data_IF_454990915167
#
_entry.id   IF_454990915167
#
_cell.length_a   1.000
_cell.length_b   1.000
_cell.length_c   1.000
_cell.angle_alpha   90.00
_cell.angle_beta   90.00
_cell.angle_gamma   90.00
#
_symmetry.space_group_name_H-M   'P 1'
#
loop_
_entity.id
_entity.type
_entity.pdbx_description
1 polymer ?
#
# COMPACT_ATOMS: atom_id res chain seq x y z
N UNK A 1 0.90 -22.34 12.72
CA UNK A 1 -0.21 -21.09 11.72
C UNK A 1 0.64 -20.55 11.15
N UNK A 2 -0.18 -20.88 9.85
CA UNK A 2 0.65 -20.32 8.30
C UNK A 2 -0.56 -19.08 8.55
N UNK A 3 -0.12 -17.57 9.14
CA UNK A 3 -0.02 -16.53 8.41
C UNK A 3 0.29 -16.09 7.16
N UNK A 4 -1.02 -15.94 6.67
CA UNK A 4 -0.79 -15.59 5.38
C UNK A 4 -0.59 -14.23 5.07
N UNK A 5 0.73 -13.73 4.91
CA UNK A 5 0.65 -12.49 4.35
C UNK A 5 0.16 -12.15 3.36
N UNK A 6 -0.79 -11.20 2.92
CA UNK A 6 -1.42 -10.82 1.66
C UNK A 6 -0.78 -9.00 1.31
N UNK A 7 -0.92 -9.03 0.30
CA UNK A 7 -0.46 -7.85 -0.46
C UNK A 7 -1.60 -7.30 -1.38
N UNK A 8 -1.71 -5.99 -1.57
CA UNK A 8 -2.82 -5.31 -3.29
C UNK A 8 -1.48 -3.87 -3.64
N UNK A 9 -2.48 -3.92 -4.43
CA UNK A 9 -1.84 -3.17 -5.26
C UNK A 9 -2.34 -1.44 -5.21
N UNK A 10 -3.40 -1.31 -4.47
CA UNK A 10 -3.64 -0.09 -3.73
C UNK A 10 -3.04 0.48 -2.25
N UNK A 11 -3.06 1.56 -1.77
CA UNK A 11 -2.33 1.99 -0.32
C UNK A 11 -3.58 1.36 -0.12
N UNK A 12 -2.64 0.73 1.13
CA UNK A 12 -4.53 0.80 2.23
C UNK A 12 -4.26 1.64 3.50
N UNK A 13 -5.18 2.23 3.65
CA UNK A 13 -5.06 2.98 4.97
C UNK A 13 -6.36 2.69 6.00
N UNK A 14 -5.56 2.08 7.11
CA UNK A 14 -6.21 1.20 8.51
C UNK A 14 -6.37 2.14 9.47
N UNK A 15 -7.55 2.03 10.27
CA UNK A 15 -7.71 2.36 11.80
C UNK A 15 -8.16 1.10 12.55
N UNK A 16 -7.50 1.03 13.23
CA UNK A 16 -8.08 -0.03 14.87
C UNK A 16 -8.76 0.09 15.73
N UNK A 17 -10.48 0.42 15.25
CA UNK A 17 -11.72 0.99 16.23
C UNK A 17 -11.61 0.39 17.78
N UNK A 18 -11.17 -0.89 17.81
CA UNK A 18 -10.90 -2.01 19.26
C UNK A 18 -9.88 -2.97 18.65
N UNK A 19 -9.54 -3.38 20.44
CA UNK A 19 -8.37 -4.30 20.67
C UNK A 19 -7.00 -4.37 19.94
N UNK A 20 -6.17 -5.03 19.77
CA UNK A 20 -4.68 -5.11 20.17
C UNK A 20 -4.56 -6.59 19.66
N UNK A 21 -3.06 -6.49 18.94
CA UNK A 21 -2.34 -7.65 18.74
C UNK A 21 -0.88 -6.89 17.75
N UNK A 22 -0.48 -7.87 16.54
CA UNK A 22 0.64 -7.90 16.09
C UNK A 22 0.10 -7.44 14.64
N UNK A 23 0.70 -6.69 13.92
CA UNK A 23 0.74 -6.62 12.84
C UNK A 23 2.17 -6.96 11.85
N UNK A 24 2.43 -7.38 11.12
CA UNK A 24 3.61 -7.85 10.74
C UNK A 24 3.42 -7.60 9.20
N UNK A 25 4.61 -6.42 9.18
CA UNK A 25 4.95 -5.93 7.54
C UNK A 25 6.10 -6.49 7.24
N UNK A 26 6.43 -6.78 6.51
CA UNK A 26 7.43 -7.68 5.80
C UNK A 26 8.04 -9.15 6.27
N UNK A 27 9.09 -8.89 6.78
CA UNK A 27 9.64 -9.43 8.39
C UNK A 27 9.42 -8.68 9.56
N UNK A 28 9.04 -7.70 9.84
CA UNK A 28 8.99 -6.93 11.12
C UNK A 28 8.02 -6.95 11.56
N UNK A 29 7.77 -7.71 13.02
CA UNK A 29 6.25 -7.57 13.43
C UNK A 29 6.50 -6.30 14.62
N UNK A 30 4.83 -5.41 14.62
CA UNK A 30 4.69 -4.41 15.34
C UNK A 30 3.62 -4.93 15.89
N UNK A 31 3.33 -4.21 17.03
CA UNK A 31 2.26 -4.13 18.33
C UNK A 31 1.45 -3.12 17.87
N UNK A 32 0.09 -3.03 17.22
CA UNK A 32 -1.05 -2.46 17.43
C UNK A 32 -1.69 -2.34 18.48
N UNK A 33 -2.51 -1.59 18.87
CA UNK A 33 -3.70 -1.34 19.83
C UNK A 33 -4.77 0.16 19.44
N UNK A 34 -6.24 -0.29 20.22
CA UNK A 34 -7.03 1.02 19.69
C UNK A 34 -6.99 2.24 19.42
N UNK A 35 -6.73 2.45 18.71
CA UNK A 35 -6.65 3.94 17.73
C UNK A 35 -5.34 3.74 16.96
N UNK A 36 -4.92 2.77 16.59
CA UNK A 36 -3.53 2.94 15.80
C UNK A 36 -4.02 3.12 14.38
N UNK A 37 -3.25 3.85 13.44
CA UNK A 37 -3.36 4.02 12.17
C UNK A 37 -2.31 3.24 11.46
N UNK A 38 -2.64 2.45 10.18
CA UNK A 38 -1.60 1.30 9.11
C UNK A 38 -1.72 2.81 8.14
N UNK A 39 -0.64 2.82 7.32
CA UNK A 39 -0.26 3.22 6.05
C UNK A 39 0.55 2.93 5.15
N UNK A 40 0.01 1.47 4.61
CA UNK A 40 0.94 0.33 3.74
C UNK A 40 0.74 1.10 2.42
N UNK A 41 1.79 1.00 1.98
CA UNK A 41 1.70 1.07 -0.11
C UNK A 41 1.51 0.05 0.20
N UNK A 42 1.04 0.44 -1.44
CA UNK A 42 0.81 -0.68 -2.88
C UNK A 42 2.04 -1.64 -2.16
N UNK A 43 1.92 -3.28 -2.89
CA UNK A 43 2.87 -4.23 -2.61
C UNK A 43 3.88 -4.50 -1.32
N UNK A 44 3.42 -4.10 -0.69
CA UNK A 44 3.65 -4.32 0.67
C UNK A 44 2.80 -5.77 1.89
N UNK A 45 3.79 -6.75 1.45
CA UNK A 45 3.00 -7.71 2.27
C UNK A 45 3.14 -7.47 3.76
N UNK A 46 1.71 -7.99 3.93
CA UNK A 46 1.42 -7.87 6.12
C UNK A 46 0.30 -8.97 6.23
N UNK A 47 0.08 -8.75 6.96
CA UNK A 47 -0.82 -9.16 8.17
C UNK A 47 -0.92 -8.85 9.14
N UNK A 48 -2.54 -8.69 9.99
CA UNK A 48 -2.73 -8.31 10.91
C UNK A 48 -3.12 -9.57 11.79
N UNK A 49 -2.29 -9.71 12.91
CA UNK A 49 -3.15 -11.19 14.37
C UNK A 49 -3.74 -9.96 15.32
N UNK A 50 -5.11 -11.16 15.90
CA UNK A 50 -5.04 -10.93 16.79
C UNK A 50 -5.04 -11.11 17.87
N UNK A 51 -4.44 -11.06 19.14
CA UNK A 51 -4.07 -11.60 20.41
C UNK A 51 -4.96 -12.39 21.14
N UNK A 52 -6.11 -12.26 20.11
CA UNK A 52 -7.04 -13.48 20.64
C UNK A 52 -8.10 -13.98 21.91
N UNK A 53 -7.93 -12.58 22.67
CA UNK A 53 -8.33 -12.14 23.99
C UNK A 53 -9.82 -11.04 23.48
N UNK A 54 -9.41 -9.91 22.71
CA UNK A 54 -10.49 -9.50 22.35
C UNK A 54 -10.88 -9.40 21.02
N UNK A 55 -12.14 -9.35 20.66
CA UNK A 55 -12.85 -9.24 19.18
C UNK A 55 -12.07 -7.73 18.57
N UNK A 56 -11.08 -7.55 17.34
CA UNK A 56 -10.62 -6.90 16.46
C UNK A 56 -11.73 -6.23 16.04
N UNK A 57 -11.48 -5.03 15.92
CA UNK A 57 -12.89 -4.39 14.92
C UNK A 57 -11.73 -3.43 14.27
N UNK A 58 -11.49 -3.63 12.83
CA UNK A 58 -10.72 -2.14 12.00
C UNK A 58 -11.23 -1.47 10.65
N UNK A 59 -11.23 -0.42 10.39
CA UNK A 59 -11.50 0.14 9.50
C UNK A 59 -10.26 0.49 8.20
N UNK A 60 -10.80 0.13 6.80
CA UNK A 60 -10.19 -0.06 5.76
C UNK A 60 -10.17 0.90 4.69
N UNK A 61 -9.50 1.95 4.17
CA UNK A 61 -9.62 2.24 2.87
C UNK A 61 -8.67 2.12 1.52
N UNK A 62 -9.32 1.85 0.69
CA UNK A 62 -7.67 1.31 -0.43
C UNK A 62 -7.90 2.69 -1.56
N UNK A 63 -6.34 2.92 -1.80
CA UNK A 63 -6.17 4.49 -2.49
C UNK A 63 -5.77 4.18 -3.70
N UNK A 64 -6.23 4.52 -4.60
CA UNK A 64 -4.94 4.63 -5.91
C UNK A 64 -4.25 5.81 -5.16
N UNK A 65 -3.10 5.57 -5.15
CA UNK A 65 -1.63 6.92 -5.52
C UNK A 65 -1.38 7.32 -6.26
N UNK A 66 -1.53 6.74 -7.66
CA UNK A 66 -1.12 6.91 -9.01
C UNK A 66 -1.89 8.36 -8.94
N UNK A 67 -3.65 7.97 -8.84
CA UNK A 67 -4.42 8.86 -9.31
C UNK A 67 -4.83 10.13 -8.03
N UNK A 68 -4.39 10.16 -6.97
CA UNK A 68 -4.05 11.24 -5.80
C UNK A 68 -2.78 11.86 -6.46
N UNK A 69 -1.50 11.44 -6.74
CA UNK A 69 -0.75 12.19 -7.39
C UNK A 69 -1.35 12.66 -8.46
N UNK A 70 -2.08 12.30 -9.61
CA UNK A 70 -2.51 12.83 -10.64
C UNK A 70 -3.15 14.11 -10.58
N UNK A 71 -4.05 14.15 -9.71
CA UNK A 71 -4.90 14.95 -8.65
C UNK A 71 -3.77 16.22 -8.48
N UNK A 72 -2.98 16.08 -7.55
CA UNK A 72 -2.07 16.68 -7.01
C UNK A 72 -0.98 17.23 -7.82
N UNK A 73 -0.48 17.18 -8.99
CA UNK A 73 0.62 17.28 -9.61
C UNK A 73 0.43 17.65 -11.36
N UNK A 74 -0.57 16.91 -11.76
CA UNK A 74 -1.47 16.95 -13.04
C UNK A 74 -0.26 16.78 -14.13
N UNK A 75 0.43 17.68 -14.99
CA UNK A 75 1.45 17.60 -15.91
C UNK A 75 2.66 18.00 -15.64
N UNK A 76 2.86 17.55 -13.93
CA UNK A 76 4.19 18.07 -13.47
C UNK A 76 4.77 16.50 -13.23
N UNK A 77 5.23 15.76 -14.36
CA UNK A 77 5.87 14.51 -14.43
C UNK A 77 7.11 14.17 -13.24
N UNK A 78 7.85 15.09 -13.31
CA UNK A 78 8.88 14.72 -12.77
C UNK A 78 8.86 14.75 -11.23
N UNK A 79 7.63 15.70 -10.39
CA UNK A 79 7.40 15.86 -9.29
C UNK A 79 6.87 15.04 -9.04
N UNK A 80 5.55 14.51 -9.48
CA UNK A 80 4.49 13.45 -9.78
C UNK A 80 5.21 11.97 -9.15
N UNK A 81 6.41 12.00 -10.23
CA UNK A 81 6.92 10.82 -9.95
C UNK A 81 7.98 10.67 -8.70
N UNK A 82 8.01 11.51 -7.97
CA UNK A 82 9.29 12.13 -7.10
C UNK A 82 8.09 11.85 -5.76
N UNK A 83 7.03 11.99 -5.89
CA UNK A 83 6.31 12.22 -4.41
C UNK A 83 5.63 10.78 -4.74
N UNK A 84 5.13 10.14 -5.67
CA UNK A 84 4.91 8.38 -5.78
C UNK A 84 6.15 7.66 -5.21
N UNK A 85 7.06 7.72 -5.28
CA UNK A 85 8.80 6.91 -4.93
C UNK A 85 8.49 7.39 -3.28
N UNK A 86 8.09 8.70 -2.57
CA UNK A 86 8.08 9.13 -1.71
C UNK A 86 7.02 8.26 -0.65
N UNK A 87 5.89 8.40 -1.61
CA UNK A 87 4.49 7.38 -0.66
C UNK A 87 5.19 6.13 -0.59
N UNK A 88 5.35 5.04 -1.49
CA UNK A 88 6.17 3.88 -1.74
C UNK A 88 6.99 3.42 -0.81
N UNK A 89 8.31 4.45 -0.20
CA UNK A 89 9.18 4.20 0.48
C UNK A 89 8.76 3.53 2.48
N UNK A 90 7.87 3.67 2.76
CA UNK A 90 7.59 3.14 3.80
C UNK A 90 6.33 2.81 4.17
N UNK A 91 5.94 1.67 4.73
CA UNK A 91 4.83 1.28 5.03
C UNK A 91 4.98 1.68 7.23
N UNK A 92 3.92 2.40 7.67
CA UNK A 92 3.64 3.10 9.35
C UNK A 92 2.42 2.35 9.65
N UNK A 93 3.17 1.90 10.97
CA UNK A 93 2.31 1.63 12.04
C UNK A 93 2.06 2.70 12.98
N UNK A 94 1.05 3.93 13.38
CA UNK A 94 1.11 5.57 13.78
C UNK A 94 0.26 4.84 14.94
N UNK A 95 0.88 5.16 16.34
CA UNK A 95 -0.45 5.11 17.89
C UNK A 95 -0.59 6.93 17.53
N UNK A 96 -2.13 6.59 17.40
CA UNK A 96 -2.92 8.14 17.60
C UNK A 96 -2.71 8.64 18.18
N UNK A 97 -2.21 8.48 19.46
CA UNK A 97 -1.82 9.63 20.60
C UNK A 97 -0.72 9.95 20.32
N UNK A 98 0.51 9.40 18.99
CA UNK A 98 1.47 10.04 18.99
C UNK A 98 1.50 11.08 17.83
N UNK A 99 0.33 10.58 16.94
CA UNK A 99 0.54 11.10 15.67
C UNK A 99 -1.45 11.65 15.98
N UNK A 100 -1.84 12.88 16.64
CA UNK A 100 -3.02 12.95 16.26
C UNK A 100 -3.51 13.26 15.02
N UNK A 101 -2.50 14.34 14.20
CA UNK A 101 -3.03 14.96 13.34
C UNK A 101 -3.66 13.60 12.18
N UNK A 102 -2.57 12.53 11.96
CA UNK A 102 -3.19 11.89 11.10
C UNK A 102 -4.41 10.98 11.19
N UNK A 103 -4.35 10.62 12.97
CA UNK A 103 -5.21 9.82 13.57
C UNK A 103 -6.83 10.79 13.18
N UNK A 104 -7.05 11.87 13.22
CA UNK A 104 -7.79 13.20 13.09
C UNK A 104 -8.24 12.66 11.09
N UNK A 105 -7.37 13.03 10.77
CA UNK A 105 -7.49 13.03 9.11
C UNK A 105 -8.24 11.82 8.27
N UNK A 106 -6.92 10.75 8.70
CA UNK A 106 -8.16 9.34 8.56
C UNK A 106 -9.40 8.87 9.02
N UNK A 107 -9.60 9.62 10.44
CA UNK A 107 -11.34 9.56 10.83
C UNK A 107 -12.61 10.49 9.89
N UNK A 108 -11.52 11.43 9.82
CA UNK A 108 -12.55 12.73 9.00
C UNK A 108 -12.62 12.11 7.35
N UNK A 109 -11.62 11.53 6.46
CA UNK A 109 -12.06 10.49 5.38
C UNK A 109 -13.06 9.36 6.03
N UNK A 110 -13.10 8.36 6.42
CA UNK A 110 -14.12 7.61 6.60
C UNK A 110 -15.49 8.53 7.57
N UNK A 111 -15.17 9.04 8.07
CA UNK A 111 -16.65 10.20 8.72
C UNK A 111 -17.44 10.08 7.29
N UNK A 112 -16.50 10.99 6.01
CA UNK A 112 -17.44 11.82 4.92
C UNK A 112 -17.52 10.48 3.70
N UNK A 113 -16.76 9.27 3.90
CA UNK A 113 -17.26 8.46 3.15
C UNK A 113 -18.31 7.24 3.59
N UNK A 114 -18.92 7.73 4.62
CA UNK A 114 -19.88 6.60 5.96
C UNK A 114 -21.39 7.59 5.19
N UNK A 115 -20.94 9.56 5.53
CA UNK A 115 -21.92 10.30 5.48
C UNK A 115 -22.68 10.55 4.19
N UNK A 116 -21.77 10.57 2.80
CA UNK A 116 -21.94 10.69 2.07
C UNK A 116 -22.48 12.34 2.07
N UNK A 117 -22.17 13.23 2.37
CA UNK A 117 -22.98 14.47 2.57
C UNK A 117 -22.68 15.02 1.08
N UNK A 118 -23.40 16.05 0.37
CA UNK A 118 -23.03 17.13 -0.66
C UNK A 118 -21.30 17.03 -0.55
N UNK A 119 -20.97 16.91 -1.75
CA UNK A 119 -19.38 17.53 -1.90
C UNK A 119 -18.35 16.57 -1.17
N UNK A 120 -18.68 15.23 -0.29
CA UNK A 120 -17.98 14.52 0.46
C UNK A 120 -16.80 14.07 -0.72
N UNK A 121 -16.89 13.54 -1.60
CA UNK A 121 -16.05 13.17 -2.56
C UNK A 121 -14.39 14.43 -2.91
N UNK A 122 -14.63 16.03 -2.72
CA UNK A 122 -14.09 16.57 -2.97
C UNK A 122 -13.55 16.88 -1.62
N UNK A 123 -14.66 16.46 -0.81
CA UNK A 123 -13.64 16.99 1.35
C UNK A 123 -12.58 15.50 1.40
N UNK A 124 -12.90 14.72 0.51
CA UNK A 124 -12.45 13.34 0.68
C UNK A 124 -11.00 13.55 0.09
N UNK A 125 -10.93 14.04 -1.42
CA UNK A 125 -9.82 14.23 -1.85
C UNK A 125 -8.67 15.36 -1.50
N UNK A 126 -9.60 16.32 -0.69
CA UNK A 126 -8.53 17.02 0.33
C UNK A 126 -7.96 16.68 1.21
N UNK A 127 -8.15 15.39 2.23
CA UNK A 127 -7.56 15.13 3.14
C UNK A 127 -6.99 14.34 3.02
N UNK A 128 -6.97 13.28 1.38
CA UNK A 128 -5.90 12.60 0.69
C UNK A 128 -4.54 13.10 0.56
N UNK A 129 -4.95 14.52 0.35
CA UNK A 129 -3.79 15.63 -0.28
C UNK A 129 -3.13 15.71 0.84
N UNK A 130 -4.12 16.35 1.84
CA UNK A 130 -3.33 16.63 3.25
C UNK A 130 -2.47 15.30 4.18
N UNK A 131 -3.01 13.69 3.77
CA UNK A 131 -2.20 12.66 4.12
C UNK A 131 -1.17 12.12 3.39
N UNK A 132 -0.71 12.29 2.59
CA UNK A 132 -0.03 12.78 1.56
C UNK A 132 1.17 13.30 2.08
N UNK A 133 0.45 14.78 2.07
CA UNK A 133 1.95 15.53 2.96
C UNK A 133 2.24 15.09 4.45
N UNK A 134 1.48 14.67 4.80
CA UNK A 134 1.81 13.82 6.69
C UNK A 134 2.43 13.18 6.16
N UNK A 135 2.27 12.35 4.92
CA UNK A 135 3.33 10.90 5.00
C UNK A 135 4.64 11.39 4.61
N UNK A 136 5.07 12.45 3.59
CA UNK A 136 6.03 13.18 3.06
C UNK A 136 6.73 13.69 5.04
N UNK A 137 6.36 14.05 5.18
CA UNK A 137 6.47 14.80 6.94
C UNK A 137 7.49 13.12 7.23
N UNK A 138 6.45 12.29 7.82
CA UNK A 138 6.89 10.85 8.08
C UNK A 138 8.34 10.23 7.75
N UNK A 139 8.68 10.03 6.02
CA UNK A 139 9.37 9.29 5.28
C UNK A 139 10.33 10.11 5.23
N UNK A 140 10.58 11.88 5.43
CA UNK A 140 11.43 12.44 5.64
C UNK A 140 12.29 12.52 7.46
N UNK A 141 11.46 12.00 8.08
CA UNK A 141 12.33 11.83 9.13
C UNK A 141 13.13 10.62 9.43
N UNK A 142 12.46 9.85 8.72
CA UNK A 142 12.89 8.28 8.69
C UNK A 142 13.87 8.02 8.27
N UNK A 143 14.55 9.38 6.99
CA UNK A 143 15.39 8.98 6.24
C UNK A 143 16.69 9.52 6.87
N UNK A 144 16.69 10.56 7.61
CA UNK A 144 17.68 11.06 8.46
C UNK A 144 18.26 10.13 9.79
N UNK A 145 17.38 8.88 10.16
CA UNK A 145 17.32 8.12 11.09
C UNK A 145 17.70 6.27 10.18
N UNK A 146 17.44 6.05 9.09
CA UNK A 146 17.65 5.06 8.46
C UNK A 146 18.95 4.93 7.93
N UNK A 147 20.08 5.92 8.01
CA UNK A 147 21.34 6.32 7.41
C UNK A 147 21.99 5.33 8.14
N UNK A 148 21.67 4.80 9.56
CA UNK A 148 21.86 4.01 10.60
C UNK A 148 21.55 2.40 10.28
N UNK A 149 20.72 2.32 9.74
CA UNK A 149 19.96 1.01 9.81
C UNK A 149 19.63 -0.02 7.90
N UNK A 150 20.50 0.29 7.65
CA UNK A 150 20.71 -0.52 6.23
C UNK A 150 19.78 -2.27 6.39
N UNK A 151 18.54 -2.64 6.64
CA UNK A 151 17.52 -3.82 6.18
C UNK A 151 17.99 -4.50 5.29
N UNK A 152 17.95 -5.78 5.38
CA UNK A 152 18.07 -6.86 4.08
C UNK A 152 17.92 -6.37 2.54
N UNK A 153 18.97 -6.48 1.83
CA UNK A 153 18.73 -6.26 0.21
C UNK A 153 17.74 -6.82 -0.44
N UNK A 154 17.38 -7.84 -0.15
CA UNK A 154 16.39 -8.76 -0.81
C UNK A 154 15.20 -8.51 -1.19
N UNK A 155 14.14 -7.78 -0.34
CA UNK A 155 13.08 -7.35 -0.40
C UNK A 155 13.23 -6.02 -1.34
N UNK A 156 14.13 -5.28 -1.46
CA UNK A 156 14.40 -3.85 -2.28
C UNK A 156 14.01 -4.45 -3.67
N UNK A 157 15.17 -5.77 -3.39
CA UNK A 157 15.40 -6.76 -5.11
C UNK A 157 13.76 -6.82 -5.91
N UNK A 158 12.84 -6.59 -4.92
CA UNK A 158 11.85 -7.62 -5.67
C UNK A 158 10.37 -6.03 -6.11
N UNK A 159 10.91 -5.27 -5.26
CA UNK A 159 9.74 -4.19 -5.36
C UNK A 159 10.16 -3.64 -6.36
N UNK A 160 10.58 -3.33 -7.49
CA UNK A 160 11.03 -3.09 -8.80
C UNK A 160 10.31 -3.63 -9.48
N UNK A 161 10.26 -5.05 -9.50
CA UNK A 161 9.73 -5.87 -10.57
C UNK A 161 7.68 -5.79 -9.98
N UNK A 162 7.31 -5.35 -8.52
CA UNK A 162 5.76 -5.65 -8.20
C UNK A 162 5.48 -4.47 -8.41
N UNK A 163 6.04 -3.46 -8.70
CA UNK A 163 5.81 -1.68 -9.34
C UNK A 163 6.17 -1.86 -10.83
N UNK A 164 6.69 -2.12 -11.72
CA UNK A 164 6.76 -2.64 -12.80
C UNK A 164 5.45 -3.20 -13.57
N UNK A 165 5.17 -4.60 -12.28
CA UNK A 165 3.82 -5.11 -12.28
C UNK A 165 2.98 -4.50 -12.43
N UNK A 166 2.29 -3.53 -11.41
CA UNK A 166 1.06 -2.58 -11.48
C UNK A 166 1.17 -1.56 -12.42
N UNK A 167 2.29 -0.82 -12.77
CA UNK A 167 2.15 0.09 -14.06
C UNK A 167 2.16 -0.86 -15.41
N UNK A 168 2.69 -1.85 -15.55
CA UNK A 168 2.45 -2.95 -16.66
C UNK A 168 1.53 -3.84 -17.07
N UNK A 169 0.99 -3.86 -15.71
CA UNK A 169 -0.26 -4.86 -16.53
C UNK A 169 -0.70 -5.30 -17.27
N UNK A 170 -1.68 -4.07 -17.74
CA UNK A 170 -2.01 -4.31 -19.29
C UNK A 170 -1.52 -5.28 -20.56
N UNK A 171 0.38 -5.00 -20.32
CA UNK A 171 1.26 -5.23 -21.08
C UNK A 171 1.34 -6.51 -21.47
N UNK A 172 2.13 -7.25 -22.12
CA UNK A 172 2.50 -8.19 -22.22
C UNK A 172 4.05 -8.50 -20.73
N UNK A 173 3.80 -8.84 -19.87
CA UNK A 173 5.02 -8.84 -18.90
C UNK A 173 5.44 -10.34 -18.92
N UNK A 174 6.59 -10.25 -18.98
CA UNK A 174 7.49 -11.83 -18.98
C UNK A 174 8.50 -11.85 -18.05
N UNK A 175 8.39 -12.97 -17.44
CA UNK A 175 9.52 -13.13 -16.21
C UNK A 175 10.87 -12.98 -16.51
N UNK A 176 11.48 -12.89 -17.56
CA UNK A 176 12.48 -12.29 -18.20
C UNK A 176 12.50 -10.80 -17.65
N UNK A 177 11.98 -9.96 -18.07
CA UNK A 177 11.18 -8.72 -17.76
C UNK A 177 11.45 -7.90 -16.76
N UNK A 178 11.15 -8.88 -15.51
CA UNK A 178 10.63 -8.51 -14.25
C UNK A 178 12.48 -8.86 -13.99
N UNK A 179 12.67 -9.62 -13.82
CA UNK A 179 14.13 -10.12 -13.58
C UNK A 179 15.46 -9.24 -14.04
N UNK A 180 15.16 -8.63 -15.20
CA UNK A 180 15.93 -7.61 -15.40
C UNK A 180 15.51 -6.45 -14.82
N UNK A 181 14.35 -5.94 -14.52
CA UNK A 181 14.16 -4.71 -14.00
C UNK A 181 14.74 -4.56 -12.09
N UNK A 182 15.12 -5.60 -11.77
CA UNK A 182 15.38 -6.45 -10.64
C UNK A 182 17.14 -6.48 -10.68
N UNK A 183 17.43 -6.90 -11.54
CA UNK A 183 19.23 -6.28 -11.96
C UNK A 183 19.44 -8.35 -11.72
N UNK A 184 18.71 -9.20 -12.09
CA UNK A 184 18.78 -10.27 -11.48
C UNK A 184 18.82 -11.23 -12.26
N UNK A 185 19.66 -12.82 -12.66
CA UNK A 185 19.16 -13.57 -13.38
C UNK A 185 17.22 -14.64 -13.19
N UNK A 186 16.55 -14.68 -14.84
CA UNK A 186 15.69 -15.22 -14.43
C UNK A 186 15.46 -16.17 -13.06
N UNK A 187 16.07 -17.33 -13.07
CA UNK A 187 16.35 -18.69 -12.09
C UNK A 187 16.35 -17.89 -10.54
N UNK A 188 17.49 -16.95 -10.47
CA UNK A 188 17.48 -16.18 -9.06
C UNK A 188 16.51 -15.47 -8.79
N UNK A 189 15.55 -14.64 -9.46
CA UNK A 189 14.31 -13.66 -9.54
C UNK A 189 13.33 -14.60 -8.99
N UNK A 190 13.08 -15.92 -9.75
CA UNK A 190 11.48 -16.84 -9.30
C UNK A 190 11.78 -17.20 -8.26
N UNK A 191 13.16 -17.68 -7.84
CA UNK A 191 13.30 -17.98 -6.22
C UNK A 191 13.03 -16.78 -5.68
N UNK A 192 13.78 -15.88 -5.44
CA UNK A 192 13.71 -14.22 -4.30
C UNK A 192 11.95 -14.07 -4.54
N UNK A 193 11.37 -14.37 -5.63
CA UNK A 193 10.03 -13.60 -5.53
C UNK A 193 8.77 -15.00 -5.15
N UNK A 194 8.95 -16.09 -5.11
CA UNK A 194 8.92 -17.15 -4.58
C UNK A 194 8.79 -17.07 -2.89
N UNK A 195 9.62 -16.82 -2.94
CA UNK A 195 10.10 -17.05 -1.23
C UNK A 195 9.72 -15.87 -0.60
N UNK A 196 9.05 -14.91 -1.27
CA UNK A 196 8.95 -13.35 -0.22
C UNK A 196 7.41 -13.32 -0.62
N UNK A 197 6.78 -13.53 -2.18
CA UNK A 197 5.19 -13.40 -2.58
C UNK A 197 4.90 -14.39 -2.15
N UNK A 198 5.32 -15.46 -1.91
CA UNK A 198 4.76 -16.96 -1.66
C UNK A 198 3.77 -17.58 -2.88
N UNK A 199 4.12 -16.78 -4.19
CA UNK A 199 3.02 -17.36 -5.22
C UNK A 199 4.50 -17.17 -6.25
N UNK A 200 3.96 -17.50 -7.73
CA UNK A 200 5.54 -17.64 -9.01
C UNK A 200 4.66 -16.37 -9.58
N UNK A 201 5.81 -15.75 -10.31
CA UNK A 201 5.76 -14.45 -10.92
C UNK A 201 4.34 -14.22 -11.72
N UNK A 202 4.10 -15.32 -12.51
CA UNK A 202 3.11 -14.73 -13.37
C UNK A 202 1.41 -15.15 -13.05
N UNK A 203 2.07 -15.65 -11.56
CA UNK A 203 0.48 -15.92 -10.99
C UNK A 203 0.00 -14.26 -10.22
N UNK A 204 1.26 -13.72 -9.53
CA UNK A 204 1.01 -12.52 -9.20
C UNK A 204 1.01 -11.32 -10.32
N UNK A 205 1.19 -11.35 -11.61
CA UNK A 205 0.85 -10.62 -12.70
C UNK A 205 -0.74 -11.19 -12.97
N UNK A 206 -1.40 -12.10 -12.75
CA UNK A 206 -2.94 -12.44 -13.15
C UNK A 206 -3.71 -12.21 -12.18
N UNK A 207 -3.12 -12.25 -10.66
CA UNK A 207 -3.99 -11.74 -10.10
C UNK A 207 -3.93 -10.18 -9.72
N UNK A 208 -2.92 -9.21 -10.02
CA UNK A 208 -3.10 -7.86 -10.45
C UNK A 208 -3.98 -7.52 -11.27
N UNK A 209 -4.21 -8.25 -12.45
CA UNK A 209 -4.96 -8.17 -13.73
C UNK A 209 -6.64 -8.15 -13.28
N UNK A 210 -6.49 -9.47 -12.36
CA UNK A 210 -7.80 -9.99 -11.84
C UNK A 210 -8.22 -8.43 -10.85
N UNK A 211 -7.37 -7.69 -10.59
CA UNK A 211 -7.76 -7.18 -9.33
C UNK A 211 -8.23 -6.41 -10.01
N UNK A 212 -7.79 -5.37 -11.23
CA UNK A 212 -7.99 -4.12 -11.82
C UNK A 212 -8.93 -4.47 -12.52
N UNK A 213 -9.47 -5.43 -12.75
CA UNK A 213 -10.87 -5.56 -13.70
C UNK A 213 -11.62 -5.82 -12.46
N UNK A 214 -11.64 -6.48 -11.54
CA UNK A 214 -12.98 -6.43 -10.41
C UNK A 214 -13.21 -4.75 -10.04
N UNK A 215 -12.02 -4.16 -9.97
CA UNK A 215 -12.51 -2.35 -9.62
C UNK A 215 -13.07 -2.20 -10.49
N UNK A 216 -12.48 -2.07 -12.07
CA UNK A 216 -13.34 -1.47 -13.38
C UNK A 216 -14.81 -1.71 -13.11
N UNK A 217 -15.16 -2.99 -12.60
CA UNK A 217 -16.40 -3.42 -13.18
C UNK A 217 -17.14 -3.22 -11.83
N UNK A 218 -16.44 -2.71 -10.95
CA UNK A 218 -17.61 -1.87 -9.47
C UNK A 218 -17.86 -0.45 -9.79
N UNK A 219 -16.68 0.29 -10.49
CA UNK A 219 -16.89 1.59 -10.88
C UNK A 219 -17.21 2.10 -12.50
N UNK A 220 -17.66 0.65 -13.43
CA UNK A 220 -17.78 0.71 -14.65
C UNK A 220 -19.75 0.92 -14.64
N UNK A 221 -20.18 1.24 -15.41
CA UNK A 221 -21.51 1.18 -16.25
C UNK A 221 -21.80 0.17 -17.47
N UNK A 222 -20.05 -0.34 -17.55
CA UNK A 222 -19.60 -0.64 -19.02
C UNK A 222 -20.46 -2.50 -18.88
N UNK A 223 -20.74 -2.91 -19.57
CA UNK A 223 -21.13 -4.47 -20.16
C UNK A 223 -20.31 -5.19 -20.16
N UNK A 224 -20.16 -6.19 -19.39
CA UNK A 224 -19.41 -7.37 -19.51
C UNK A 224 -18.82 -7.73 -21.30
N UNK A 225 -19.68 -7.39 -22.01
CA UNK A 225 -19.61 -7.60 -23.35
C UNK A 225 -18.94 -6.62 -24.57
N UNK A 226 -18.27 -5.41 -23.78
CA UNK A 226 -17.34 -4.51 -24.62
C UNK A 226 -15.55 -5.27 -24.84
#
# INVERSE_FOLDING_TARGET
>A
DNFYLHFHNLMEIGICRKGEGELIINEHTYTYQTNSVTLIPPNIPHTTISNGMVRNSWEFLYVDVNHVMEELYGDRIAQKNEAIELVRRSAHLLHGSEYPEIAEIVNAIIREEKKQSPYYRQVITSYLHALVYEMFRLNEVQTQTRLEAAGSGTMRQIADALTFVNDHYQEEVKVCTLAQVCGMSETSFRKVFEEYVHMLPMDYVNLVRVQYACEQMKHGNDSMDE
#
